data_IF_858273826321
#
_entry.id   IF_858273826321
#
_cell.length_a   1.000
_cell.length_b   1.000
_cell.length_c   1.000
_cell.angle_alpha   90.00
_cell.angle_beta   90.00
_cell.angle_gamma   90.00
#
_symmetry.space_group_name_H-M   'P 1'
#
loop_
_entity.id
_entity.type
_entity.pdbx_description
1 polymer ?
#
# COMPACT_ATOMS: atom_id res chain seq x y z
N UNK A 1 24.88 -18.79 14.96
CA UNK A 1 24.89 -17.35 15.39
C UNK A 1 24.05 -16.63 13.50
N UNK A 2 23.16 -16.47 13.47
CA UNK A 2 22.93 -15.74 12.10
C UNK A 2 23.33 -14.35 11.93
N UNK A 3 23.87 -14.00 11.11
CA UNK A 3 24.03 -12.73 10.89
C UNK A 3 22.93 -12.58 9.58
N UNK A 4 22.12 -11.47 9.95
CA UNK A 4 21.63 -11.06 8.63
C UNK A 4 22.14 -9.52 8.10
N UNK A 5 23.11 -9.47 7.29
CA UNK A 5 23.32 -8.57 6.47
C UNK A 5 22.48 -8.35 5.84
N UNK A 6 21.73 -6.91 5.14
CA UNK A 6 21.37 -6.18 3.83
C UNK A 6 22.14 -6.89 2.68
N UNK A 7 20.72 -6.84 1.73
CA UNK A 7 20.62 -6.43 0.40
C UNK A 7 21.65 -6.67 -0.60
N UNK A 8 22.01 -7.82 -1.59
CA UNK A 8 22.07 -7.48 -2.71
C UNK A 8 21.13 -8.26 -4.26
N UNK A 9 20.40 -8.07 -4.80
CA UNK A 9 19.47 -8.95 -5.76
C UNK A 9 18.38 -8.92 -6.71
N UNK A 10 18.53 -8.00 -7.96
CA UNK A 10 17.30 -7.50 -8.60
C UNK A 10 16.32 -8.61 -9.07
N UNK A 11 15.92 -9.53 -7.86
CA UNK A 11 14.95 -10.67 -8.76
C UNK A 11 14.53 -11.30 -7.53
N UNK A 12 13.00 -10.94 -7.27
CA UNK A 12 12.26 -11.64 -6.25
C UNK A 12 12.29 -11.75 -5.09
N UNK A 13 11.54 -10.74 -4.50
CA UNK A 13 11.33 -11.29 -3.01
C UNK A 13 9.48 -10.80 -2.98
N UNK A 14 8.24 -11.30 -3.52
CA UNK A 14 6.87 -11.12 -3.24
C UNK A 14 6.68 -11.66 -2.19
N UNK A 15 7.50 -12.60 -1.27
CA UNK A 15 7.19 -12.98 0.08
C UNK A 15 7.03 -11.95 1.14
N UNK A 16 7.54 -10.75 1.12
CA UNK A 16 8.19 -10.44 1.83
C UNK A 16 6.71 -8.95 2.72
N UNK A 17 6.40 -9.06 1.45
CA UNK A 17 4.86 -8.15 1.04
C UNK A 17 3.45 -8.86 1.04
N UNK A 18 3.53 -10.02 0.65
CA UNK A 18 2.73 -10.89 1.18
C UNK A 18 2.32 -11.01 2.86
N UNK A 19 3.70 -10.74 3.31
CA UNK A 19 4.08 -11.42 4.85
C UNK A 19 3.20 -9.78 5.47
N UNK A 20 3.33 -8.27 5.15
CA UNK A 20 3.07 -7.66 5.58
C UNK A 20 1.35 -7.49 5.41
N UNK A 21 0.82 -7.86 4.12
CA UNK A 21 -0.30 -8.30 4.04
C UNK A 21 -0.94 -8.60 5.13
N UNK A 22 -0.51 -10.20 5.27
CA UNK A 22 -1.39 -11.16 6.12
C UNK A 22 -1.22 -10.11 7.67
N UNK A 23 -0.28 -9.43 8.03
CA UNK A 23 -0.31 -9.22 9.34
C UNK A 23 -1.56 -7.79 9.40
N UNK A 24 -1.49 -7.35 8.20
CA UNK A 24 -2.68 -6.26 8.40
C UNK A 24 -3.94 -7.00 8.66
N UNK A 25 -4.11 -8.24 7.92
CA UNK A 25 -4.94 -8.65 7.74
C UNK A 25 -5.81 -9.69 9.21
N UNK A 26 -4.59 -9.95 10.00
CA UNK A 26 -4.59 -10.52 11.36
C UNK A 26 -4.59 -9.40 12.29
N UNK A 27 -4.29 -8.65 12.12
CA UNK A 27 -4.21 -7.69 13.22
C UNK A 27 -5.64 -6.27 13.28
N UNK A 28 -6.47 -6.05 12.03
CA UNK A 28 -7.36 -5.33 11.90
C UNK A 28 -8.70 -5.91 11.71
N UNK A 29 -8.61 -7.33 11.54
CA UNK A 29 -9.72 -8.35 12.11
C UNK A 29 -11.74 -7.95 11.24
N UNK A 30 -11.61 -6.88 10.73
CA UNK A 30 -12.30 -6.36 9.93
C UNK A 30 -11.36 -5.06 8.14
N UNK A 31 -12.18 -5.48 7.22
CA UNK A 31 -11.55 -4.82 6.29
C UNK A 31 -12.12 -3.25 5.63
N UNK A 32 -13.52 -3.53 6.06
CA UNK A 32 -14.80 -2.67 6.17
C UNK A 32 -14.67 -1.65 6.73
N UNK A 33 -14.65 0.10 5.84
CA UNK A 33 -14.39 1.15 6.68
C UNK A 33 -13.62 1.73 7.48
N UNK A 34 -12.34 1.02 6.59
CA UNK A 34 -10.83 0.99 7.01
C UNK A 34 -10.10 2.42 6.14
N UNK A 35 -8.86 3.34 6.66
CA UNK A 35 -8.07 3.72 6.31
C UNK A 35 -7.24 3.56 6.15
N UNK A 36 -6.30 3.28 4.83
CA UNK A 36 -4.91 2.80 4.83
C UNK A 36 -4.24 3.49 4.61
N UNK A 37 -3.08 3.93 5.07
CA UNK A 37 -1.93 4.52 4.29
C UNK A 37 -0.87 3.33 3.12
N UNK A 38 -0.49 3.37 2.38
CA UNK A 38 0.78 2.49 1.34
C UNK A 38 2.00 3.86 1.45
N UNK A 39 3.04 3.32 1.69
CA UNK A 39 3.96 3.71 1.94
C UNK A 39 5.44 3.48 1.09
N UNK A 40 5.88 4.19 0.20
CA UNK A 40 7.13 3.16 -0.15
C UNK A 40 7.57 3.42 -1.37
N UNK A 41 7.94 2.87 -2.57
CA UNK A 41 7.84 2.79 -3.76
C UNK A 41 6.91 2.24 -4.50
N UNK A 42 5.30 3.46 -4.74
CA UNK A 42 4.80 2.71 -5.24
C UNK A 42 4.56 2.42 -6.85
N UNK A 43 5.73 3.29 -7.45
CA UNK A 43 5.46 2.74 -8.28
C UNK A 43 6.11 1.41 -9.40
N UNK A 44 7.08 0.86 -8.74
CA UNK A 44 7.15 -0.72 -8.63
C UNK A 44 6.75 -1.31 -7.83
N UNK A 45 6.14 -0.94 -6.64
CA UNK A 45 5.52 -2.43 -5.50
C UNK A 45 4.62 -2.71 -6.07
N UNK A 46 4.66 -3.96 -6.72
CA UNK A 46 3.93 -4.92 -7.56
C UNK A 46 2.65 -5.19 -6.62
N UNK A 47 3.44 -5.36 -4.69
CA UNK A 47 2.45 -6.09 -3.62
C UNK A 47 1.28 -4.32 -3.38
N UNK A 48 2.13 -3.22 -2.79
CA UNK A 48 0.87 -2.26 -2.65
C UNK A 48 -0.02 -1.99 -4.12
N UNK A 49 0.39 -2.31 -5.35
CA UNK A 49 -1.10 -2.27 -6.19
C UNK A 49 -1.79 -2.92 -6.03
N UNK A 50 -1.47 -4.79 -5.86
CA UNK A 50 -2.38 -6.12 -5.76
C UNK A 50 -3.22 -5.72 -4.27
N UNK A 51 -2.48 -4.89 -3.49
CA UNK A 51 -3.29 -4.50 -2.38
C UNK A 51 -4.45 -3.25 -2.22
N UNK A 52 -3.69 -2.28 -3.31
CA UNK A 52 -4.67 -1.47 -3.39
C UNK A 52 -5.81 -2.14 -4.52
N UNK A 53 -5.97 -2.71 -5.48
CA UNK A 53 -6.87 -3.84 -6.08
C UNK A 53 -7.82 -4.49 -5.17
N UNK A 54 -6.95 -4.81 -3.91
CA UNK A 54 -8.19 -6.09 -3.34
C UNK A 54 -8.59 -5.13 -2.12
N UNK A 55 -8.54 -3.82 -2.09
CA UNK A 55 -9.20 -2.63 -0.74
C UNK A 55 -10.53 -2.72 -1.56
N UNK A 56 -10.61 -2.40 -3.18
CA UNK A 56 -11.51 -2.75 -4.16
C UNK A 56 -12.81 -3.28 -3.77
N UNK A 57 -12.86 -4.26 -2.50
CA UNK A 57 -13.58 -5.29 -3.02
C UNK A 57 -14.49 -4.85 -1.58
N UNK A 58 -14.21 -4.27 -0.64
CA UNK A 58 -14.82 -3.64 0.75
C UNK A 58 -15.42 -2.01 0.37
N UNK A 59 -16.51 -2.00 1.35
CA UNK A 59 -17.14 -0.74 1.56
C UNK A 59 -15.97 0.19 2.53
N UNK A 60 -16.58 1.06 2.06
CA UNK A 60 -16.11 2.46 2.49
C UNK A 60 -14.51 2.72 3.17
N UNK A 61 -13.86 2.30 2.26
CA UNK A 61 -12.31 2.24 2.03
C UNK A 61 -11.70 3.53 1.76
N UNK A 62 -11.16 3.95 2.53
CA UNK A 62 -9.95 5.06 2.18
C UNK A 62 -8.36 4.87 2.01
N UNK A 63 -7.71 5.33 1.04
CA UNK A 63 -6.66 5.05 0.63
C UNK A 63 -5.51 6.17 0.44
N UNK A 64 -4.56 6.03 1.16
CA UNK A 64 -3.51 7.30 1.25
C UNK A 64 -2.19 6.24 0.74
N UNK A 65 -1.54 7.11 -0.47
CA UNK A 65 -0.26 7.15 -1.47
C UNK A 65 0.43 7.67 -0.24
N UNK A 66 1.39 7.50 0.36
CA UNK A 66 2.72 8.12 0.69
C UNK A 66 3.65 7.53 -0.18
N UNK A 67 4.53 8.48 -1.26
CA UNK A 67 5.58 8.37 -2.04
C UNK A 67 6.39 9.79 -1.85
N UNK A 68 7.74 9.33 -2.24
CA UNK A 68 8.73 10.19 -2.74
C UNK A 68 8.03 10.74 -4.62
N UNK A 69 8.38 12.06 -4.85
CA UNK A 69 8.19 11.90 -6.33
C UNK A 69 8.43 11.02 -7.05
N UNK A 70 9.36 10.50 -7.10
CA UNK A 70 10.26 9.59 -8.13
C UNK A 70 9.46 8.30 -8.11
N UNK A 71 8.73 7.89 -7.61
CA UNK A 71 8.03 6.40 -6.94
C UNK A 71 6.58 6.43 -6.70
N UNK A 72 5.67 7.34 -7.29
CA UNK A 72 4.23 7.65 -7.16
C UNK A 72 3.48 6.42 -7.46
N UNK A 73 2.48 6.13 -7.34
CA UNK A 73 1.73 6.00 -8.09
C UNK A 73 0.94 6.09 -9.28
N UNK A 74 0.80 5.02 -10.42
CA UNK A 74 0.60 5.04 -11.96
C UNK A 74 -0.84 5.42 -11.38
N UNK A 75 -1.07 6.24 -12.79
CA UNK A 75 -2.44 6.04 -12.78
C UNK A 75 -3.69 5.15 -13.60
N UNK A 76 -2.95 3.97 -13.50
CA UNK A 76 -3.97 3.24 -14.11
C UNK A 76 -4.43 2.51 -13.03
N UNK A 77 -3.40 2.54 -11.76
CA UNK A 77 -4.39 2.39 -10.48
C UNK A 77 -5.14 3.37 -9.98
N UNK A 78 -5.13 4.90 -9.64
CA UNK A 78 -6.03 5.38 -9.72
C UNK A 78 -7.22 5.57 -10.23
N UNK A 79 -7.24 5.34 -11.75
CA UNK A 79 -8.32 5.65 -12.37
C UNK A 79 -9.16 4.03 -11.86
N UNK A 80 -8.54 3.09 -12.01
CA UNK A 80 -9.22 2.02 -11.45
C UNK A 80 -10.05 2.38 -9.77
N UNK A 81 -9.55 2.81 -8.84
CA UNK A 81 -9.86 2.96 -7.64
C UNK A 81 -10.71 4.19 -8.27
N UNK A 82 -10.85 5.06 -8.62
CA UNK A 82 -11.31 6.23 -9.10
C UNK A 82 -12.87 5.28 -9.76
N UNK A 83 -12.85 4.56 -10.97
CA UNK A 83 -13.77 3.73 -11.34
C UNK A 83 -14.64 2.59 -10.47
N UNK A 84 -14.03 2.80 -9.51
CA UNK A 84 -14.80 2.13 -8.41
C UNK A 84 -15.24 2.64 -7.08
N UNK A 85 -15.45 3.68 -7.57
CA UNK A 85 -15.82 5.33 -6.40
C UNK A 85 -15.06 5.29 -4.70
N UNK A 86 -13.81 4.74 -5.25
CA UNK A 86 -12.97 4.50 -3.73
C UNK A 86 -12.03 5.63 -3.71
N UNK A 87 -12.08 6.36 -1.98
CA UNK A 87 -11.21 6.98 -1.67
C UNK A 87 -9.91 7.11 -2.00
N UNK A 88 -9.50 8.19 -2.43
CA UNK A 88 -7.78 7.95 -2.23
C UNK A 88 -7.16 8.95 -1.95
N UNK A 89 -6.58 9.48 -1.54
CA UNK A 89 -5.38 11.15 -1.54
C UNK A 89 -3.98 10.34 -1.63
N UNK A 90 -2.62 11.30 -2.50
CA UNK A 90 -1.69 11.19 -2.33
C UNK A 90 -1.04 12.26 -1.56
N UNK A 91 0.27 12.02 -0.93
CA UNK A 91 1.16 12.94 -0.12
C UNK A 91 2.57 12.27 -0.26
N UNK A 92 3.20 13.34 0.29
CA UNK A 92 4.88 12.79 0.54
C UNK A 92 5.25 12.85 1.99
N UNK A 93 4.14 13.19 2.84
CA UNK A 93 4.44 13.44 3.96
C UNK A 93 4.29 12.16 4.87
N UNK A 94 5.09 11.19 5.29
CA UNK A 94 4.25 10.32 6.36
C UNK A 94 3.18 10.84 7.57
N UNK A 95 3.83 11.96 7.99
CA UNK A 95 3.21 12.50 9.50
C UNK A 95 2.16 13.28 9.00
N UNK A 96 2.26 14.21 8.27
CA UNK A 96 0.41 14.73 7.22
C UNK A 96 -0.77 13.46 7.28
N UNK A 97 -0.09 12.61 6.83
CA UNK A 97 -0.83 10.86 6.90
C UNK A 97 -1.54 10.57 8.09
N UNK A 98 -0.20 10.47 8.62
CA UNK A 98 -0.29 9.98 10.41
C UNK A 98 -1.57 10.43 11.53
N UNK A 99 -1.81 11.62 10.85
CA UNK A 99 -2.75 12.74 11.40
C UNK A 99 -3.68 12.38 11.15
N UNK A 100 -4.52 11.69 10.08
CA UNK A 100 -5.79 11.50 9.44
C UNK A 100 -6.14 10.38 9.17
N UNK A 101 -5.49 9.03 9.71
CA UNK A 101 -5.70 7.99 9.89
C UNK A 101 -6.23 8.04 11.37
#
# INVERSE_FOLDING_TARGET
>A
MRHFESGDGPGQHPTQALLDVYTIEEEIGKLDGIKVALVGDLANGRTVRSLAYLLTRYTDVKIYFVSPDAVKMKNDIKDYLTSKKVEWEESADLMEVASKL
#
